data_IF_748250642708
#
_entry.id   IF_748250642708
#
_cell.length_a   1.000
_cell.length_b   1.000
_cell.length_c   1.000
_cell.angle_alpha   90.00
_cell.angle_beta   90.00
_cell.angle_gamma   90.00
#
_symmetry.space_group_name_H-M   'P 1'
#
loop_
_entity.id
_entity.type
_entity.pdbx_description
1 polymer ?
#
# COMPACT_ATOMS: atom_id res chain seq x y z
N UNK A 1 -13.25 5.24 10.26
CA UNK A 1 -11.81 6.23 10.93
C UNK A 1 -10.61 5.37 9.73
N UNK A 2 -10.01 6.49 9.58
CA UNK A 2 -8.72 6.39 9.14
C UNK A 2 -7.60 6.55 10.13
N UNK A 3 -6.45 5.68 9.71
CA UNK A 3 -5.40 5.33 11.06
C UNK A 3 -4.35 5.31 10.39
N UNK A 4 -3.34 5.64 10.75
CA UNK A 4 -1.71 5.33 10.43
C UNK A 4 -0.42 4.63 11.26
N UNK A 5 -0.18 3.27 11.05
CA UNK A 5 0.55 2.58 12.13
C UNK A 5 1.40 3.55 13.04
N UNK A 6 2.30 3.93 12.36
CA UNK A 6 3.47 5.15 12.52
C UNK A 6 2.87 6.23 13.40
N UNK A 7 1.32 6.81 12.88
CA UNK A 7 0.76 7.93 13.64
C UNK A 7 0.62 7.72 14.52
N UNK A 8 -0.02 6.80 15.09
CA UNK A 8 -0.89 6.37 16.48
C UNK A 8 -0.57 5.10 17.34
N UNK A 9 0.60 4.54 16.64
CA UNK A 9 0.91 3.40 17.82
C UNK A 9 2.26 3.61 17.79
N UNK A 10 2.66 4.43 18.43
CA UNK A 10 4.00 4.82 19.46
C UNK A 10 4.45 4.09 19.90
N UNK A 11 5.53 3.61 19.67
CA UNK A 11 6.40 2.71 20.35
C UNK A 11 6.23 0.91 20.45
N UNK A 12 6.46 1.01 18.69
CA UNK A 12 6.91 -0.19 17.95
C UNK A 12 5.53 -1.18 18.25
N UNK A 13 4.32 -0.71 18.37
CA UNK A 13 3.24 -1.81 18.67
C UNK A 13 2.26 -1.85 17.50
N UNK A 14 1.15 -3.35 17.55
CA UNK A 14 0.25 -2.59 16.37
C UNK A 14 -1.22 -3.34 17.13
N UNK A 15 -2.34 -2.76 16.65
CA UNK A 15 -3.65 -3.58 17.22
C UNK A 15 -3.52 -4.96 16.80
N UNK A 16 -3.62 -5.68 17.69
CA UNK A 16 -4.55 -6.92 17.89
C UNK A 16 -6.08 -7.28 18.09
N UNK A 17 -6.92 -6.41 18.27
CA UNK A 17 -8.00 -6.40 18.55
C UNK A 17 -8.72 -4.92 18.55
N UNK A 18 -9.92 -4.79 18.26
CA UNK A 18 -10.74 -3.92 18.20
C UNK A 18 -12.12 -4.15 19.19
N UNK A 19 -12.11 -3.92 20.25
CA UNK A 19 -13.51 -3.17 21.25
C UNK A 19 -14.30 -2.35 20.38
N UNK A 20 -15.33 -2.61 19.99
CA UNK A 20 -15.99 -1.56 19.13
C UNK A 20 -17.06 -1.70 19.94
N UNK A 21 -17.47 -0.53 20.59
CA UNK A 21 -18.79 -0.06 21.49
C UNK A 21 -20.05 0.08 20.88
N UNK A 22 -20.98 -0.18 20.33
CA UNK A 22 -21.80 0.41 19.89
C UNK A 22 -23.83 0.32 20.03
N UNK A 23 -24.26 0.97 19.54
CA UNK A 23 -25.67 1.34 20.78
C UNK A 23 -26.59 1.16 19.07
N UNK A 24 -27.85 0.90 19.29
CA UNK A 24 -29.14 0.85 18.00
C UNK A 24 -30.49 1.15 18.89
N UNK A 25 -30.85 2.39 18.28
CA UNK A 25 -32.23 2.41 18.90
C UNK A 25 -33.02 1.08 18.54
N UNK A 26 -34.19 1.15 19.62
CA UNK A 26 -35.17 0.33 19.00
C UNK A 26 -35.86 0.57 17.44
N UNK A 27 -36.41 -0.48 16.85
CA UNK A 27 -37.20 0.11 15.21
C UNK A 27 -38.45 -0.92 15.42
N UNK A 28 -39.28 -0.07 14.51
CA UNK A 28 -40.73 -0.44 14.79
C UNK A 28 -41.01 -2.17 14.22
N UNK A 29 -39.93 -2.07 13.61
CA UNK A 29 -40.24 -3.89 13.13
C UNK A 29 -39.05 -4.80 13.46
N UNK A 30 -39.49 -6.04 13.58
CA UNK A 30 -38.82 -7.12 14.49
C UNK A 30 -37.43 -7.79 13.85
N UNK A 31 -37.21 -6.70 12.54
CA UNK A 31 -35.55 -7.17 12.42
C UNK A 31 -34.76 -6.82 13.10
N UNK A 32 -33.73 -7.47 13.42
CA UNK A 32 -32.51 -6.99 14.52
C UNK A 32 -31.59 -6.19 13.46
N UNK A 33 -31.37 -5.22 13.75
CA UNK A 33 -30.04 -4.86 12.76
C UNK A 33 -28.37 -5.66 13.02
N UNK A 34 -28.19 -5.27 11.90
CA UNK A 34 -26.49 -5.93 11.99
C UNK A 34 -25.46 -5.24 11.49
N UNK A 35 -24.40 -4.77 12.88
CA UNK A 35 -23.54 -4.58 12.78
C UNK A 35 -22.34 -5.28 12.13
N UNK A 36 -21.61 -4.83 11.26
CA UNK A 36 -20.56 -5.37 10.45
C UNK A 36 -19.37 -3.95 10.72
N UNK A 37 -17.88 -5.12 11.16
CA UNK A 37 -16.61 -4.23 11.38
C UNK A 37 -15.76 -4.68 10.38
N UNK A 38 -15.50 -3.81 9.46
CA UNK A 38 -14.26 -4.24 8.72
C UNK A 38 -13.14 -3.50 8.40
N UNK A 39 -11.95 -4.00 8.51
CA UNK A 39 -10.13 -3.28 8.46
C UNK A 39 -10.10 -3.17 7.09
N UNK A 40 -9.28 -1.92 6.28
CA UNK A 40 -9.22 -2.64 4.99
C UNK A 40 -10.02 -3.45 3.85
N UNK A 41 -11.22 -3.24 3.87
CA UNK A 41 -12.40 -3.96 3.28
C UNK A 41 -12.40 -5.76 3.89
N UNK A 42 -11.54 -6.08 4.51
CA UNK A 42 -11.76 -7.59 5.03
C UNK A 42 -12.94 -7.54 6.24
N UNK A 43 -13.41 -8.35 6.55
CA UNK A 43 -14.83 -8.20 7.15
C UNK A 43 -14.10 -8.74 8.78
N UNK A 44 -14.10 -7.94 9.60
CA UNK A 44 -13.73 -8.86 10.48
C UNK A 44 -14.26 -9.44 11.80
N UNK A 45 -15.17 -9.00 11.59
CA UNK A 45 -17.19 -9.82 12.22
C UNK A 45 -18.44 -9.23 12.14
N UNK A 46 -19.45 -9.42 12.47
CA UNK A 46 -20.46 -9.10 12.22
C UNK A 46 -21.49 -9.31 13.42
N UNK A 47 -22.35 -8.84 14.03
CA UNK A 47 -22.92 -9.17 14.90
C UNK A 47 -24.55 -8.23 14.87
N UNK A 48 -25.52 -9.28 15.02
CA UNK A 48 -26.88 -8.84 15.40
C UNK A 48 -27.37 -8.63 16.81
N UNK A 49 -27.76 -7.16 16.45
CA UNK A 49 -28.28 -6.21 17.46
C UNK A 49 -29.16 -6.34 18.22
N UNK A 50 -29.27 -6.45 19.55
CA UNK A 50 -30.69 -6.43 20.49
C UNK A 50 -31.60 -5.22 19.82
N UNK A 51 -30.74 -3.88 19.76
CA UNK A 51 -31.40 -2.39 19.31
C UNK A 51 -32.54 -2.09 20.30
N UNK A 52 -31.80 -2.41 21.52
CA UNK A 52 -32.82 -1.37 23.13
C UNK A 52 -31.90 -0.05 23.36
N UNK A 53 -30.91 0.49 22.47
CA UNK A 53 -30.37 1.58 22.78
C UNK A 53 -29.49 1.36 23.67
N UNK A 54 -29.32 0.13 24.06
CA UNK A 54 -28.28 -0.23 25.23
C UNK A 54 -27.03 -0.99 24.52
N UNK A 55 -25.75 0.09 25.26
CA UNK A 55 -24.39 -0.24 24.72
C UNK A 55 -24.14 -2.16 24.48
N UNK A 56 -23.46 -2.40 23.30
CA UNK A 56 -23.21 -3.85 22.92
C UNK A 56 -22.10 -3.59 22.46
N UNK A 57 -20.83 -4.34 22.97
CA UNK A 57 -19.51 -4.72 23.01
C UNK A 57 -19.55 -6.10 21.75
N UNK A 58 -18.54 -5.57 20.82
CA UNK A 58 -18.31 -6.45 19.68
C UNK A 58 -16.36 -6.52 19.83
N UNK A 59 -15.67 -7.66 19.86
CA UNK A 59 -14.54 -7.83 20.17
C UNK A 59 -14.56 -8.72 18.70
N UNK A 60 -13.24 -7.89 17.88
CA UNK A 60 -13.40 -8.57 16.49
C UNK A 60 -11.20 -8.77 16.92
N UNK A 61 -11.14 -9.97 16.54
CA UNK A 61 -9.44 -9.81 16.51
C UNK A 61 -9.25 -9.28 14.72
N UNK A 62 -7.71 -8.97 14.99
CA UNK A 62 -7.19 -7.98 14.11
C UNK A 62 -6.57 -9.14 13.25
N UNK A 63 -6.58 -9.60 12.39
CA UNK A 63 -5.35 -10.92 11.39
C UNK A 63 -4.16 -10.34 10.86
N UNK A 64 -3.03 -10.50 10.84
CA UNK A 64 -1.92 -9.68 10.59
C UNK A 64 -2.16 -9.12 9.06
N UNK A 65 -2.76 -10.31 8.21
CA UNK A 65 -2.87 -9.67 6.57
C UNK A 65 -3.61 -8.31 6.23
N UNK A 66 -4.60 -8.08 7.02
CA UNK A 66 -5.41 -6.96 7.34
C UNK A 66 -4.87 -5.85 7.79
N UNK A 67 -3.87 -5.71 8.01
CA UNK A 67 -3.35 -4.35 8.26
C UNK A 67 -2.24 -3.86 7.71
N UNK A 68 -2.74 -3.11 7.01
CA UNK A 68 -1.11 -2.06 6.25
C UNK A 68 -0.79 -1.06 7.25
N UNK A 69 0.03 -0.55 6.16
CA UNK A 69 0.72 0.98 6.43
C UNK A 69 -0.14 2.18 7.55
N UNK A 70 -1.33 2.19 6.10
CA UNK A 70 -2.29 3.12 6.66
C UNK A 70 -4.05 1.99 6.89
N UNK A 71 -4.36 2.33 7.38
CA UNK A 71 -5.79 1.57 8.09
C UNK A 71 -6.83 2.03 7.89
N UNK A 72 -8.10 1.61 7.30
CA UNK A 72 -9.58 2.41 7.59
C UNK A 72 -9.95 1.35 8.16
N UNK A 73 -10.75 1.35 9.17
CA UNK A 73 -11.86 0.96 10.18
C UNK A 73 -13.38 1.62 9.55
N UNK A 74 -14.14 0.52 8.93
CA UNK A 74 -15.61 0.40 8.70
C UNK A 74 -16.22 0.17 9.65
N UNK A 75 -17.33 0.41 10.37
CA UNK A 75 -18.37 0.04 10.73
C UNK A 75 -19.95 0.73 10.29
N UNK A 76 -20.29 -0.55 9.91
CA UNK A 76 -21.42 -0.18 9.02
C UNK A 76 -22.43 -1.20 9.61
N UNK A 77 -23.76 -0.79 9.72
CA UNK A 77 -25.18 -0.64 10.20
C UNK A 77 -25.70 -1.25 9.13
N UNK A 78 -26.56 -2.61 8.99
CA UNK A 78 -27.55 -2.65 8.07
C UNK A 78 -28.62 -2.81 9.05
N UNK A 79 -29.97 -2.33 8.38
CA UNK A 79 -31.08 -2.51 8.47
C UNK A 79 -32.03 -2.94 7.40
N UNK A 80 -33.12 -4.32 7.39
CA UNK A 80 -34.23 -4.65 6.81
C UNK A 80 -34.91 -3.17 6.94
N UNK A 81 -34.94 -2.72 5.34
CA UNK A 81 -36.27 -1.61 6.06
C UNK A 81 -37.70 -2.60 5.47
N UNK A 82 -38.34 -2.01 6.79
CA UNK A 82 -39.92 -2.88 6.75
C UNK A 82 -40.95 -1.85 6.25
N UNK A 83 -41.89 -2.50 5.70
CA UNK A 83 -42.83 -1.20 4.34
C UNK A 83 -43.49 -2.19 4.59
N UNK A 84 -45.11 -2.01 5.40
CA UNK A 84 -46.20 -2.87 5.06
C UNK A 84 -46.47 -2.46 3.79
N UNK A 85 -46.80 -3.58 2.84
CA UNK A 85 -46.84 -3.76 1.25
C UNK A 85 -46.39 -2.13 0.49
N UNK A 86 -45.31 -2.20 0.52
CA UNK A 86 -44.95 -0.55 0.21
C UNK A 86 -45.49 0.60 0.44
N UNK A 87 -46.06 0.78 1.40
CA UNK A 87 -47.32 1.86 1.76
C UNK A 87 -46.62 2.74 3.26
N UNK A 88 -45.72 2.07 4.19
CA UNK A 88 -45.19 3.16 4.56
C UNK A 88 -43.45 3.64 3.93
N UNK A 89 -43.46 4.57 4.20
CA UNK A 89 -41.77 5.33 3.99
C UNK A 89 -40.66 4.48 5.10
N UNK A 90 -39.76 3.57 4.74
CA UNK A 90 -38.83 3.10 5.68
C UNK A 90 -38.13 5.00 6.81
N UNK A 91 -38.49 4.65 7.70
CA UNK A 91 -37.68 5.42 8.73
C UNK A 91 -36.71 5.25 9.41
N UNK A 92 -35.76 6.00 9.12
CA UNK A 92 -33.98 5.34 9.47
C UNK A 92 -34.44 6.24 11.01
N UNK A 93 -33.50 4.98 11.36
CA UNK A 93 -33.29 4.96 13.24
C UNK A 93 -32.30 4.85 13.54
N UNK A 94 -31.60 5.84 14.77
CA UNK A 94 -30.40 6.49 14.99
C UNK A 94 -29.67 5.09 15.64
N UNK A 95 -28.24 4.89 15.07
CA UNK A 95 -26.99 4.06 15.88
C UNK A 95 -26.49 5.09 16.10
N UNK A 96 -25.50 4.35 17.21
CA UNK A 96 -23.93 5.10 17.32
C UNK A 96 -22.96 3.98 17.73
N UNK A 97 -21.73 4.67 17.26
CA UNK A 97 -20.31 4.27 17.72
C UNK A 97 -19.76 4.69 18.98
N UNK A 98 -20.10 4.43 20.13
CA UNK A 98 -19.51 4.75 21.38
C UNK A 98 -18.16 5.43 21.59
N UNK A 99 -17.68 5.93 22.21
CA UNK A 99 -16.47 7.21 22.45
C UNK A 99 -15.62 5.60 23.41
N UNK A 100 -16.39 4.30 23.96
CA UNK A 100 -15.58 3.76 24.88
C UNK A 100 -14.95 2.96 23.81
N UNK A 101 -15.32 2.77 22.94
CA UNK A 101 -14.38 1.66 21.66
C UNK A 101 -12.73 1.98 21.60
N UNK A 102 -12.18 1.34 21.60
CA UNK A 102 -10.41 0.79 22.17
C UNK A 102 -9.91 -0.11 21.10
N UNK A 103 -8.53 0.07 20.83
CA UNK A 103 -8.00 -0.73 20.32
C UNK A 103 -6.94 -1.37 21.38
N UNK A 104 -6.90 -2.43 21.39
CA UNK A 104 -5.57 -3.29 22.49
C UNK A 104 -4.55 -3.59 21.42
N UNK A 105 -3.14 -3.44 21.85
CA UNK A 105 -2.53 -3.17 21.12
C UNK A 105 -0.97 -4.29 21.66
N UNK A 106 -0.34 -4.60 20.69
CA UNK A 106 0.41 -5.83 20.99
C UNK A 106 1.90 -5.32 20.20
N UNK A 107 3.14 -6.10 20.63
CA UNK A 107 4.66 -5.63 19.53
C UNK A 107 4.05 -5.96 18.93
N UNK A 108 4.57 -5.19 17.62
CA UNK A 108 4.76 -5.38 16.29
C UNK A 108 5.55 -6.79 15.96
N UNK A 109 5.50 -7.90 15.24
CA UNK A 109 6.04 -9.13 14.91
C UNK A 109 7.23 -8.43 13.91
N UNK A 110 8.34 -9.68 14.52
CA UNK A 110 9.79 -9.06 13.60
C UNK A 110 9.32 -9.73 12.45
N UNK A 111 8.57 -9.36 11.78
CA UNK A 111 8.61 -9.30 9.95
C UNK A 111 9.13 -9.13 9.15
N UNK A 112 10.20 -9.24 8.26
CA UNK A 112 10.69 -8.61 7.71
C UNK A 112 9.74 -7.72 6.06
N UNK A 113 9.02 -7.29 6.58
CA UNK A 113 7.98 -6.63 5.51
C UNK A 113 7.82 -5.20 6.27
N UNK A 114 6.75 -4.25 5.13
CA UNK A 114 6.55 -2.97 5.78
C UNK A 114 5.78 -3.00 6.72
N UNK A 115 5.30 -3.91 7.21
CA UNK A 115 4.05 -4.12 8.70
C UNK A 115 4.88 -4.79 9.74
N UNK A 116 6.15 -4.72 9.70
CA UNK A 116 6.92 -4.80 10.93
C UNK A 116 8.02 -3.82 10.71
N UNK A 117 8.24 -3.39 9.67
CA UNK A 117 9.31 -2.68 9.51
C UNK A 117 8.70 -0.83 9.99
N UNK A 118 7.74 -0.19 9.82
CA UNK A 118 6.93 1.27 10.03
C UNK A 118 7.14 1.06 11.57
N UNK A 119 6.54 0.06 11.78
CA UNK A 119 6.14 0.62 13.39
C UNK A 119 7.34 1.04 14.47
N UNK A 120 8.64 -0.08 13.89
CA UNK A 120 9.60 0.22 14.31
C UNK A 120 10.37 2.05 14.03
N UNK A 121 10.52 2.00 12.82
CA UNK A 121 10.56 3.37 12.27
C UNK A 121 10.12 4.45 12.70
N UNK A 122 9.03 4.54 13.20
CA UNK A 122 7.87 5.57 14.02
C UNK A 122 7.81 5.64 15.24
N UNK A 123 8.90 4.69 15.83
CA UNK A 123 9.52 4.71 17.27
C UNK A 123 10.78 5.15 17.52
N UNK A 124 11.88 4.98 16.73
CA UNK A 124 13.03 5.67 16.26
C UNK A 124 13.67 5.19 14.86
N UNK A 125 13.92 5.89 14.23
CA UNK A 125 14.44 5.89 13.22
C UNK A 125 15.77 5.92 12.83
N UNK A 126 16.71 6.04 12.30
CA UNK A 126 17.75 6.42 11.34
C UNK A 126 17.31 6.47 9.99
N UNK A 127 17.42 7.41 9.42
CA UNK A 127 17.24 8.06 7.98
C UNK A 127 18.83 8.51 7.77
N UNK A 128 19.13 7.66 6.86
CA UNK A 128 20.99 7.49 6.39
C UNK A 128 20.32 7.67 4.42
N UNK A 129 21.38 9.45 4.45
CA UNK A 129 21.52 9.59 3.33
C UNK A 129 22.73 9.98 2.63
N UNK A 130 23.74 10.02 1.69
CA UNK A 130 24.56 10.30 1.05
C UNK A 130 24.52 11.31 1.27
N UNK A 131 25.90 12.01 0.98
CA UNK A 131 26.22 13.44 1.11
C UNK A 131 26.19 13.94 0.04
N UNK A 132 26.11 13.75 -1.79
CA UNK A 132 25.52 14.66 -2.41
C UNK A 132 23.90 14.59 -2.30
N UNK A 133 23.20 14.35 -1.55
CA UNK A 133 22.23 14.62 -1.19
C UNK A 133 21.77 16.05 -0.32
N UNK A 134 22.49 16.50 0.32
CA UNK A 134 22.90 18.00 0.72
C UNK A 134 23.36 18.75 0.08
N UNK A 135 23.61 18.59 -1.85
CA UNK A 135 24.09 19.40 -2.67
C UNK A 135 22.84 19.99 -3.16
N UNK A 136 21.60 19.08 -3.32
CA UNK A 136 20.86 19.24 -4.27
C UNK A 136 19.62 19.32 -3.42
N UNK A 137 18.51 20.46 -3.78
CA UNK A 137 17.30 20.63 -3.30
C UNK A 137 16.07 19.61 -3.09
N UNK A 138 16.04 19.02 -4.57
CA UNK A 138 15.23 18.39 -4.81
C UNK A 138 15.33 16.97 -4.28
N UNK A 139 16.39 16.24 -3.63
CA UNK A 139 16.92 15.24 -3.08
C UNK A 139 15.63 15.86 -1.94
N UNK A 140 15.63 16.66 -1.08
CA UNK A 140 15.11 16.81 0.28
C UNK A 140 13.66 16.66 0.06
N UNK A 141 13.00 16.98 -0.52
CA UNK A 141 11.71 16.75 -1.19
C UNK A 141 11.67 15.07 -1.26
N UNK A 142 12.34 14.30 -1.52
CA UNK A 142 12.13 12.95 -1.70
C UNK A 142 12.75 12.24 -0.72
N UNK A 143 13.46 12.84 0.16
CA UNK A 143 13.68 12.04 1.65
C UNK A 143 12.51 12.43 2.43
N UNK A 144 11.66 13.84 2.21
CA UNK A 144 10.53 13.48 2.99
C UNK A 144 9.24 12.91 2.70
N UNK A 145 9.11 12.89 1.63
CA UNK A 145 8.26 12.00 0.86
C UNK A 145 8.73 10.44 1.48
N UNK A 146 9.42 9.77 1.22
CA UNK A 146 9.93 8.63 1.73
C UNK A 146 10.03 8.37 2.99
N UNK A 147 10.09 9.58 4.18
CA UNK A 147 10.32 8.94 5.43
C UNK A 147 8.51 9.33 5.87
N UNK A 148 8.01 9.68 5.20
CA UNK A 148 6.53 9.71 5.79
C UNK A 148 5.71 8.82 5.04
N UNK A 149 6.08 8.49 3.83
CA UNK A 149 5.32 6.94 3.58
C UNK A 149 5.97 5.97 4.46
N UNK A 150 6.97 5.76 4.60
CA UNK A 150 7.24 4.53 5.62
C UNK A 150 7.49 4.96 7.06
N UNK A 151 6.36 5.86 7.50
CA UNK A 151 6.17 6.07 8.88
C UNK A 151 6.81 6.84 10.03
N UNK A 152 8.29 7.23 9.19
CA UNK A 152 8.65 8.19 10.11
C UNK A 152 8.89 9.22 10.42
N UNK A 153 8.37 9.48 12.13
CA UNK A 153 8.11 10.97 12.66
C UNK A 153 9.62 11.71 12.56
N UNK A 154 9.21 13.11 12.50
CA UNK A 154 10.40 14.23 12.46
C UNK A 154 11.17 14.37 14.09
N UNK A 155 10.45 14.14 15.11
CA UNK A 155 10.13 14.30 16.43
C UNK A 155 11.56 13.16 17.22
N UNK A 156 11.31 11.96 16.15
CA UNK A 156 12.21 10.66 16.38
C UNK A 156 13.05 9.75 15.29
N UNK A 157 13.42 10.82 14.53
CA UNK A 157 14.47 10.43 13.44
C UNK A 157 15.83 11.22 13.77
N UNK A 158 16.67 10.36 13.23
CA UNK A 158 18.25 10.90 13.42
C UNK A 158 18.31 10.98 11.63
N UNK A 159 18.98 11.67 11.28
CA UNK A 159 19.32 12.34 10.04
C UNK A 159 20.43 11.66 10.14
N UNK A 160 21.11 11.07 9.65
CA UNK A 160 22.33 10.41 9.40
C UNK A 160 23.07 9.89 7.94
N UNK A 161 24.34 11.00 7.86
CA UNK A 161 24.70 11.27 6.74
C UNK A 161 26.07 11.00 5.92
N UNK A 162 25.96 9.77 4.99
CA UNK A 162 26.81 8.67 5.01
C UNK A 162 27.65 9.32 3.57
N UNK A 163 29.25 8.77 3.74
CA UNK A 163 29.90 9.52 2.82
C UNK A 163 29.26 8.71 1.40
N UNK A 164 29.60 9.66 0.34
CA UNK A 164 29.50 9.10 -0.93
C UNK A 164 29.73 7.91 -1.69
N UNK A 165 28.98 6.80 -1.61
CA UNK A 165 29.34 5.57 -1.86
C UNK A 165 29.33 4.72 -0.60
N UNK A 166 30.47 5.21 0.36
CA UNK A 166 30.33 4.39 1.67
C UNK A 166 29.25 3.68 2.28
N UNK A 167 29.81 2.59 2.66
CA UNK A 167 29.00 1.46 4.06
C UNK A 167 28.93 2.20 4.75
N UNK A 168 27.28 1.99 5.38
CA UNK A 168 27.02 2.36 7.06
C UNK A 168 26.46 0.86 7.39
N UNK A 169 26.60 0.66 8.82
CA UNK A 169 26.20 -0.45 9.46
C UNK A 169 25.06 0.49 10.33
N UNK A 170 24.12 0.42 10.29
CA UNK A 170 22.76 0.58 11.23
C UNK A 170 22.72 0.37 12.34
N UNK A 171 22.24 0.89 13.60
CA UNK A 171 22.77 0.50 15.16
C UNK A 171 21.16 0.48 15.71
N UNK A 172 19.95 0.68 14.62
CA UNK A 172 19.00 0.41 14.73
C UNK A 172 17.72 1.04 14.10
N UNK A 173 16.58 0.72 14.21
CA UNK A 173 15.39 0.77 12.71
C UNK A 173 15.95 1.83 11.76
N UNK A 174 15.76 1.14 10.92
CA UNK A 174 16.52 2.61 9.53
C UNK A 174 15.52 2.37 8.54
N UNK A 175 16.15 3.50 7.66
CA UNK A 175 15.16 4.36 6.29
C UNK A 175 16.35 4.52 5.65
N UNK A 176 17.48 3.58 4.88
CA UNK A 176 18.41 4.08 3.74
C UNK A 176 17.73 4.53 2.48
N UNK A 177 18.52 5.61 2.15
CA UNK A 177 17.86 6.34 0.64
C UNK A 177 19.00 5.97 0.11
N UNK A 178 19.41 5.34 -1.42
CA UNK A 178 20.27 5.31 -1.92
C UNK A 178 21.72 5.49 -1.67
N UNK A 179 21.51 4.58 -0.69
CA UNK A 179 22.99 4.83 0.49
C UNK A 179 23.07 3.13 0.55
N UNK A 180 24.64 2.83 0.84
CA UNK A 180 25.09 1.52 0.77
C UNK A 180 24.73 1.05 2.73
N UNK A 181 23.78 0.17 2.48
CA UNK A 181 24.35 -0.56 4.04
C UNK A 181 25.09 -2.39 4.11
N UNK A 182 25.41 -2.10 5.27
CA UNK A 182 26.22 -3.30 5.35
C UNK A 182 25.38 -4.26 5.82
N UNK A 183 25.69 -5.66 5.57
CA UNK A 183 25.29 -6.90 6.36
C UNK A 183 23.53 -6.69 5.73
N UNK A 184 23.20 -6.30 4.44
CA UNK A 184 21.41 -6.09 3.71
C UNK A 184 21.40 -7.76 3.82
N UNK A 185 20.34 -8.40 3.97
CA UNK A 185 19.85 -9.44 3.33
C UNK A 185 18.63 -8.72 2.33
N UNK A 186 19.02 -8.71 1.15
CA UNK A 186 18.28 -7.87 0.07
C UNK A 186 17.78 -9.06 -0.72
N UNK A 187 16.52 -8.67 -1.58
CA UNK A 187 15.85 -9.64 -2.98
C UNK A 187 15.70 -8.82 -3.73
N UNK A 188 15.94 -7.73 -3.67
CA UNK A 188 15.83 -6.48 -4.58
C UNK A 188 17.44 -6.15 -5.11
N UNK A 189 18.02 -6.44 -6.45
CA UNK A 189 19.14 -5.73 -7.29
C UNK A 189 18.97 -4.64 -8.36
N UNK A 190 19.25 -3.68 -7.83
CA UNK A 190 19.10 -2.42 -8.99
C UNK A 190 20.54 -2.23 -9.43
N UNK A 191 20.85 -2.68 -10.79
CA UNK A 191 21.89 -2.22 -11.79
C UNK A 191 22.12 -1.34 -12.57
N UNK A 192 22.10 0.31 -12.27
CA UNK A 192 21.82 0.84 -13.83
C UNK A 192 20.10 1.42 -13.55
N UNK A 193 19.93 0.66 -14.89
CA UNK A 193 18.08 0.98 -15.62
C UNK A 193 17.71 -0.69 -15.22
N UNK A 194 18.43 -1.81 -14.64
CA UNK A 194 17.90 -3.36 -14.14
C UNK A 194 18.08 -3.15 -12.86
N UNK A 195 16.46 -3.51 -12.97
CA UNK A 195 15.74 -4.37 -11.57
C UNK A 195 15.41 -6.01 -11.43
N UNK A 196 16.43 -6.48 -10.80
CA UNK A 196 16.54 -7.72 -10.46
C UNK A 196 15.46 -8.00 -8.86
N UNK A 197 14.52 -8.89 -9.05
CA UNK A 197 13.85 -9.51 -8.16
C UNK A 197 14.31 -11.06 -7.46
N UNK A 198 14.30 -11.52 -6.56
CA UNK A 198 14.63 -12.77 -6.30
C UNK A 198 13.77 -13.05 -5.22
N UNK A 199 12.61 -14.39 -5.34
CA UNK A 199 11.85 -14.98 -3.92
C UNK A 199 12.57 -15.71 -3.18
N UNK A 200 11.48 -15.60 -1.99
CA UNK A 200 12.41 -16.62 -1.03
C UNK A 200 12.74 -18.09 -1.13
N UNK A 201 12.78 -18.51 -2.30
CA UNK A 201 14.09 -19.84 -3.20
C UNK A 201 14.58 -19.31 -3.97
N UNK A 202 15.19 -17.69 -3.82
CA UNK A 202 16.69 -17.34 -4.89
C UNK A 202 15.95 -17.96 -6.26
N UNK A 203 14.35 -17.84 -6.75
CA UNK A 203 14.24 -17.66 -7.97
C UNK A 203 13.68 -16.08 -8.64
N UNK A 204 14.39 -16.24 -9.81
CA UNK A 204 14.41 -15.06 -10.04
C UNK A 204 12.87 -14.34 -10.37
N UNK A 205 12.06 -13.87 -9.73
CA UNK A 205 10.66 -13.64 -9.92
C UNK A 205 10.31 -12.54 -10.91
N UNK A 206 11.25 -11.65 -10.89
CA UNK A 206 11.43 -10.86 -11.93
C UNK A 206 12.76 -9.86 -12.59
N UNK A 207 13.03 -9.93 -13.79
CA UNK A 207 14.37 -9.21 -14.30
C UNK A 207 13.84 -8.56 -15.45
N UNK A 208 13.71 -6.38 -15.23
CA UNK A 208 13.55 -6.21 -16.43
C UNK A 208 14.54 -4.85 -16.81
N UNK A 209 14.93 -4.42 -17.83
CA UNK A 209 16.06 -3.40 -18.12
C UNK A 209 15.00 -2.30 -18.68
N UNK A 210 16.19 -1.33 -18.78
CA UNK A 210 15.48 -0.10 -19.30
C UNK A 210 14.37 1.08 -18.83
N UNK A 211 14.40 0.45 -17.65
CA UNK A 211 13.74 1.39 -17.02
C UNK A 211 13.92 2.98 -16.08
N UNK A 212 13.44 3.49 -16.24
CA UNK A 212 13.83 4.74 -15.79
C UNK A 212 12.66 5.67 -14.99
N UNK A 213 12.89 6.45 -14.26
CA UNK A 213 11.96 7.57 -13.64
C UNK A 213 11.31 6.79 -12.53
N UNK A 214 11.99 5.83 -12.15
CA UNK A 214 10.86 4.68 -11.21
C UNK A 214 12.35 4.58 -9.94
N UNK A 215 11.48 3.75 -9.07
CA UNK A 215 12.69 3.47 -7.39
C UNK A 215 11.74 2.04 -6.71
N UNK A 216 12.70 2.00 -6.21
CA UNK A 216 12.15 0.58 -5.18
C UNK A 216 12.73 0.98 -4.03
N UNK A 217 11.74 0.50 -3.36
CA UNK A 217 11.59 0.46 -1.57
C UNK A 217 11.53 -1.08 -1.31
N UNK A 218 12.28 -1.56 -0.61
CA UNK A 218 12.40 -2.88 0.33
C UNK A 218 12.16 -3.25 1.96
N UNK A 219 11.43 -3.68 2.36
CA UNK A 219 11.74 -4.55 3.68
C UNK A 219 12.60 -5.12 3.73
N UNK A 220 14.24 -4.97 4.42
CA UNK A 220 15.04 -5.54 4.66
C UNK A 220 15.73 -5.71 6.09
N UNK A 221 17.01 -6.69 6.34
CA UNK A 221 17.82 -6.96 8.02
C UNK A 221 18.78 -6.62 7.40
N UNK A 222 19.15 -5.77 8.29
CA UNK A 222 20.89 -5.53 8.65
C UNK A 222 21.07 -6.20 10.02
N UNK A 223 21.84 -7.21 9.96
CA UNK A 223 22.14 -7.56 11.33
C UNK A 223 20.94 -8.44 11.86
N UNK A 224 20.96 -7.87 13.15
CA UNK A 224 19.72 -7.81 13.64
C UNK A 224 18.27 -6.92 13.92
N UNK A 225 18.62 -5.80 12.84
CA UNK A 225 17.65 -4.76 12.93
C UNK A 225 16.97 -5.06 11.18
N UNK A 226 15.40 -4.29 11.78
CA UNK A 226 14.59 -4.52 10.46
C UNK A 226 14.66 -3.22 10.14
N UNK A 227 14.77 -2.80 8.77
CA UNK A 227 14.33 -1.32 8.16
C UNK A 227 14.17 -1.42 6.89
N UNK A 228 14.17 -0.03 5.85
CA UNK A 228 13.68 0.17 4.43
C UNK A 228 14.94 0.16 4.08
N UNK A 229 15.08 -0.32 2.87
CA UNK A 229 15.89 0.33 1.66
C UNK A 229 15.47 1.06 0.44
N UNK A 230 15.41 2.10 0.32
CA UNK A 230 15.06 3.02 -1.17
C UNK A 230 16.37 2.52 -2.20
N UNK A 231 15.96 2.54 -3.29
CA UNK A 231 17.24 2.46 -4.79
C UNK A 231 16.44 3.25 -5.52
N UNK A 232 17.06 4.13 -6.27
CA UNK A 232 16.64 4.66 -7.33
C UNK A 232 16.98 4.32 -8.71
N UNK A 233 15.95 3.90 -9.55
CA UNK A 233 16.64 2.96 -10.99
C UNK A 233 16.91 3.98 -12.09
N UNK A 234 17.83 3.85 -12.27
CA UNK A 234 18.17 4.26 -13.60
C UNK A 234 18.80 6.12 -13.17
N UNK A 235 19.21 6.97 -14.29
CA UNK A 235 19.55 8.21 -14.04
C UNK A 235 18.49 9.50 -13.26
N UNK A 236 17.16 9.14 -13.44
CA UNK A 236 16.42 9.89 -12.87
C UNK A 236 15.79 9.28 -11.70
N UNK A 237 15.73 9.87 -10.40
CA UNK A 237 14.52 9.29 -9.24
C UNK A 237 12.95 9.89 -9.48
N UNK A 238 11.90 9.02 -9.28
CA UNK A 238 10.61 9.20 -8.91
C UNK A 238 10.81 11.25 -8.78
N UNK A 239 9.96 12.00 -9.09
CA UNK A 239 9.43 13.04 -8.76
C UNK A 239 7.95 12.75 -7.86
N UNK A 240 7.77 12.97 -6.60
CA UNK A 240 6.37 12.77 -5.93
C UNK A 240 5.88 14.42 -5.58
N UNK A 241 4.99 14.82 -6.58
CA UNK A 241 4.22 16.21 -5.47
C UNK A 241 3.52 15.53 -5.14
N UNK A 242 3.04 14.61 -4.99
CA UNK A 242 1.58 14.57 -3.48
C UNK A 242 2.08 13.10 -2.73
N UNK A 243 2.17 13.20 -1.74
CA UNK A 243 2.23 12.14 -0.53
C UNK A 243 1.50 11.02 -1.19
N UNK A 244 2.46 9.75 -1.32
CA UNK A 244 1.98 8.37 -0.95
C UNK A 244 2.53 7.50 -0.18
N UNK A 245 1.43 6.19 0.10
CA UNK A 245 1.94 5.45 1.43
C UNK A 245 2.16 3.54 0.58
N UNK A 246 3.21 3.32 1.43
CA UNK A 246 3.42 2.14 1.38
C UNK A 246 1.84 1.26 1.76
N UNK A 247 1.60 -0.03 1.09
CA UNK A 247 1.12 -0.59 1.35
C UNK A 247 1.39 -2.09 1.67
N UNK A 248 0.83 -3.47 1.28
CA UNK A 248 1.20 -4.34 1.96
C UNK A 248 2.74 -4.86 1.21
N UNK A 249 3.11 -6.23 1.45
CA UNK A 249 4.45 -6.61 1.02
C UNK A 249 5.30 -6.40 2.19
N UNK A 250 6.53 -6.71 0.94
CA UNK A 250 7.87 -6.27 1.37
C UNK A 250 8.77 -5.75 0.59
N UNK A 251 8.27 -5.39 -0.92
CA UNK A 251 8.84 -4.74 -1.60
C UNK A 251 7.87 -3.58 -2.47
N UNK A 252 7.78 -2.47 -3.09
CA UNK A 252 7.37 -1.72 -3.87
C UNK A 252 8.43 -0.94 -4.81
N UNK A 253 7.55 -1.17 -6.01
CA UNK A 253 7.80 -0.24 -7.06
C UNK A 253 7.38 0.91 -7.21
N UNK A 254 7.97 2.36 -7.24
CA UNK A 254 7.44 3.45 -7.19
C UNK A 254 7.50 4.41 -8.47
N UNK A 255 6.53 4.64 -8.43
CA UNK A 255 6.53 5.74 -10.26
C UNK A 255 6.25 6.90 -9.44
N UNK A 256 6.15 8.35 -10.85
CA UNK A 256 6.46 9.46 -9.93
C UNK A 256 4.74 9.83 -9.62
N UNK A 257 3.75 8.64 -9.63
CA UNK A 257 2.30 8.99 -9.15
C UNK A 257 2.27 8.13 -7.89
N UNK A 258 3.23 7.60 -7.23
CA UNK A 258 3.34 6.50 -5.84
C UNK A 258 3.41 5.33 -6.20
N UNK A 259 3.29 4.17 -5.48
CA UNK A 259 3.33 2.48 -5.48
C UNK A 259 2.60 2.15 -6.81
N UNK A 260 3.09 1.73 -8.18
CA UNK A 260 2.98 0.84 -9.39
C UNK A 260 2.78 -0.22 -8.94
N UNK A 261 3.68 -1.07 -8.11
CA UNK A 261 3.59 -2.45 -7.76
C UNK A 261 4.09 -2.84 -6.46
N UNK A 262 2.97 -3.73 -5.88
CA UNK A 262 3.82 -3.80 -4.45
C UNK A 262 3.84 -5.83 -4.76
N UNK A 263 4.85 -6.15 -4.07
CA UNK A 263 5.07 -7.12 -3.88
C UNK A 263 5.64 -7.82 -2.50
N UNK A 264 4.72 -9.21 -1.99
CA UNK A 264 5.43 -9.59 -0.90
C UNK A 264 6.14 -11.12 -1.56
N UNK A 265 7.23 -11.31 -0.85
CA UNK A 265 7.79 -12.55 -1.07
C UNK A 265 7.96 -13.47 -0.59
N UNK A 266 7.30 -13.31 0.69
CA UNK A 266 6.73 -14.47 1.95
C UNK A 266 5.62 -15.53 1.36
N UNK A 267 4.91 -14.85 0.46
CA UNK A 267 3.76 -14.90 -0.13
C UNK A 267 3.44 -15.07 -1.73
N UNK A 268 3.28 -16.15 -2.49
CA UNK A 268 3.25 -16.26 -3.78
C UNK A 268 2.53 -15.27 -4.91
N UNK A 269 1.67 -14.20 -4.09
CA UNK A 269 0.66 -13.29 -4.50
C UNK A 269 1.59 -11.82 -4.91
N UNK A 270 1.27 -11.64 -6.10
CA UNK A 270 1.29 -10.46 -6.80
C UNK A 270 0.20 -8.97 -6.82
N UNK A 271 0.08 -8.73 -5.52
CA UNK A 271 -1.41 -7.77 -5.17
C UNK A 271 -0.77 -6.29 -6.19
N UNK A 272 -1.77 -6.08 -7.33
CA UNK A 272 -1.05 -5.03 -8.00
C UNK A 272 -2.29 -3.82 -7.56
N UNK A 273 -2.17 -3.35 -6.17
CA UNK A 273 -2.64 -2.04 -6.05
C UNK A 273 -2.87 -1.26 -6.17
N UNK A 274 -4.02 -0.60 -7.39
CA UNK A 274 -4.41 0.49 -7.52
C UNK A 274 -3.94 2.03 -7.38
N UNK A 275 -2.92 2.57 -8.26
CA UNK A 275 -2.98 3.45 -8.90
C UNK A 275 -4.43 4.00 -8.92
N UNK A 276 -4.51 5.38 -8.33
CA UNK A 276 -5.74 6.34 -8.32
C UNK A 276 -6.95 4.93 -9.10
N UNK A 277 -7.88 5.14 -7.76
CA UNK A 277 -9.40 5.38 -8.90
C UNK A 277 -9.51 6.56 -9.90
N UNK A 278 -9.51 6.61 -11.02
CA UNK A 278 -9.79 6.90 -12.16
C UNK A 278 -9.05 6.86 -13.64
N UNK A 279 -8.69 5.50 -13.46
CA UNK A 279 -8.22 5.21 -14.69
C UNK A 279 -9.16 4.49 -15.39
N UNK A 280 -9.83 5.16 -16.42
CA UNK A 280 -11.15 4.66 -17.20
C UNK A 280 -10.89 3.27 -17.98
N UNK A 281 -9.59 3.09 -18.05
CA UNK A 281 -9.49 1.30 -18.04
C UNK A 281 -10.15 0.31 -17.40
N UNK A 282 -10.21 1.03 -15.85
CA UNK A 282 -10.67 -0.02 -14.79
C UNK A 282 -11.92 -0.32 -14.88
N UNK A 283 -12.65 0.61 -15.21
CA UNK A 283 -13.76 0.85 -15.83
C UNK A 283 -14.47 -0.09 -17.15
N UNK A 284 -14.00 -0.33 -17.93
CA UNK A 284 -13.90 -0.92 -19.22
C UNK A 284 -13.73 -2.48 -18.85
N UNK A 285 -12.71 -3.01 -18.25
CA UNK A 285 -12.14 -4.20 -17.93
C UNK A 285 -13.70 -4.58 -16.51
N UNK A 286 -14.15 -4.03 -16.13
CA UNK A 286 -15.54 -4.50 -15.00
C UNK A 286 -17.11 -4.33 -15.89
N UNK A 287 -17.11 -3.77 -16.97
CA UNK A 287 -18.69 -4.36 -17.71
C UNK A 287 -18.62 -4.82 -19.21
N UNK A 288 -18.57 -5.62 -19.30
CA UNK A 288 -18.95 -6.32 -20.39
C UNK A 288 -18.28 -7.90 -20.71
N UNK A 289 -19.55 -8.86 -21.43
CA UNK A 289 -19.42 -10.00 -21.42
C UNK A 289 -18.20 -11.20 -22.25
N UNK A 290 -17.94 -12.05 -21.73
CA UNK A 290 -17.25 -13.38 -22.62
C UNK A 290 -16.03 -13.21 -24.15
N UNK A 291 -16.12 -11.39 -24.31
CA UNK A 291 -15.29 -11.56 -26.27
C UNK A 291 -13.96 -11.02 -25.75
N UNK A 292 -13.46 -10.73 -24.51
CA UNK A 292 -11.72 -10.05 -24.15
C UNK A 292 -10.82 -10.90 -24.95
N UNK A 293 -10.49 -11.96 -25.28
CA UNK A 293 -9.47 -12.66 -26.23
C UNK A 293 -9.90 -12.52 -27.65
N UNK A 294 -11.37 -12.36 -28.00
CA UNK A 294 -11.24 -11.66 -29.64
C UNK A 294 -11.26 -10.39 -29.85
N UNK A 295 -11.19 -9.61 -29.14
CA UNK A 295 -11.17 -8.31 -29.21
C UNK A 295 -9.61 -7.72 -29.66
N UNK A 296 -8.94 -8.35 -28.65
CA UNK A 296 -7.49 -8.36 -28.19
C UNK A 296 -6.45 -9.04 -29.93
N UNK A 297 -7.19 -9.85 -30.21
CA UNK A 297 -7.10 -10.05 -31.47
C UNK A 297 -7.04 -9.80 -32.52
N UNK A 298 -8.37 -9.04 -32.85
CA UNK A 298 -8.68 -8.24 -34.03
C UNK A 298 -8.00 -6.80 -33.63
N UNK A 299 -7.44 -6.30 -32.30
CA UNK A 299 -6.69 -5.15 -32.34
C UNK A 299 -5.67 -4.92 -33.00
N UNK A 300 -5.37 -6.22 -32.74
CA UNK A 300 -3.51 -6.57 -32.90
C UNK A 300 -3.69 -6.83 -34.74
N UNK A 301 -4.68 -7.44 -35.19
CA UNK A 301 -4.90 -7.26 -36.37
C UNK A 301 -4.47 -6.01 -37.33
N UNK A 302 -6.03 -5.15 -36.85
CA UNK A 302 -5.59 -4.20 -37.47
C UNK A 302 -4.95 -3.19 -36.90
N UNK A 303 -3.46 -3.57 -36.23
CA UNK A 303 -2.78 -2.17 -36.05
C UNK A 303 -1.70 -3.04 -36.79
N UNK A 304 -1.10 -4.55 -37.58
CA UNK A 304 -0.76 -5.08 -38.39
C UNK A 304 -1.06 -4.35 -39.70
N UNK A 305 -1.95 -4.21 -40.14
CA UNK A 305 -3.01 -4.01 -41.38
C UNK A 305 -2.09 -2.05 -41.48
N UNK A 306 -2.64 -1.29 -40.14
CA UNK A 306 -2.07 -0.11 -40.09
C UNK A 306 -0.41 0.06 -40.79
N UNK A 307 0.28 -1.20 -40.16
CA UNK A 307 1.80 -0.88 -40.58
C UNK A 307 2.28 -1.23 -41.83
N UNK A 308 1.34 -2.67 -42.34
CA UNK A 308 1.67 -2.49 -43.78
C UNK A 308 1.00 -1.83 -44.49
N UNK A 309 0.13 -1.05 -44.16
CA UNK A 309 -0.64 0.03 -45.34
C UNK A 309 0.50 1.44 -45.01
N UNK A 310 0.76 1.92 -43.78
CA UNK A 310 2.00 2.73 -43.99
C UNK A 310 3.23 2.59 -44.84
N UNK A 311 3.25 1.43 -44.45
CA UNK A 311 4.80 0.60 -45.56
C UNK A 311 4.61 0.76 -46.77
N UNK A 312 3.34 0.24 -47.17
CA UNK A 312 2.70 0.58 -48.71
C UNK A 312 3.13 1.49 -49.07
N UNK A 313 2.36 2.48 -48.51
CA UNK A 313 2.75 4.48 -48.47
C UNK A 313 3.41 4.82 -48.95
N UNK A 314 4.65 4.71 -47.97
CA UNK A 314 5.83 4.87 -47.66
C UNK A 314 6.95 4.12 -48.99
N UNK A 315 6.51 3.61 -49.73
CA UNK A 315 6.92 2.91 -50.96
C UNK A 315 6.38 3.21 -52.15
N UNK A 316 5.75 3.51 -52.11
CA UNK A 316 4.74 4.50 -53.24
C UNK A 316 5.09 5.73 -53.52
N UNK A 317 5.39 6.56 -52.38
CA UNK A 317 6.52 7.99 -52.36
C UNK A 317 7.69 8.28 -52.56
N UNK A 318 8.30 6.92 -53.06
CA UNK A 318 9.90 6.70 -53.34
C UNK A 318 10.08 6.48 -54.55
N UNK A 319 8.74 6.33 -56.00
CA UNK A 319 9.23 6.02 -56.78
C UNK A 319 8.22 6.79 -57.86
N UNK A 320 7.87 8.25 -57.56
CA UNK A 320 8.02 9.02 -58.28
C UNK A 320 9.20 10.16 -58.27
N UNK A 321 10.11 10.72 -59.34
CA UNK A 321 11.14 11.44 -59.44
C UNK A 321 10.86 12.88 -59.22
#
# INVERSE_FOLDING_TARGET
ATFDLGTLLGGGRVPSEFLVDVSAAPSAGDSAPIASIMLNDYLLGARRLSANGITERIPVQVPRYALAARNVLKISFQRQPMSDRCRETPQAFPVAVLPSSRAVLVDAPATVDFFGAMPRLATRANVIVPQAYLRDPTTLRRVISLAVASGVTPERAILTVAGDGAEITPDGAFLAIDTRVGNVTSKVKVDGSRLAITGSNEQTMLDVGSLTNLGVIEAVTSGHQIGLVYRTIGANAPDWKKPFLLSAGDISLLSSAGPAVTLDTNSATLTRDAAGENDAFSSLLKRGPAWGPAAVGVAILLFLLFVVLAQRARRRTREEP
#
